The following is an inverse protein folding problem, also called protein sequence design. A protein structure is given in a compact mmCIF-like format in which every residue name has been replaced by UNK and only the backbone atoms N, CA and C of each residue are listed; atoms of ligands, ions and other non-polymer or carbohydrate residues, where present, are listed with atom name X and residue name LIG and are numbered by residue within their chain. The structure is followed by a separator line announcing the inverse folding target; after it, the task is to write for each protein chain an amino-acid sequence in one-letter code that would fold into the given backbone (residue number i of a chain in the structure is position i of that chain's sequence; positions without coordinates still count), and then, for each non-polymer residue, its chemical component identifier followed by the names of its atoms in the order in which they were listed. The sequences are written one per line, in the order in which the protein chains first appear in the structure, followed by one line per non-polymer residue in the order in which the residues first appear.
data_IF_798722896635
#
_entry.id   IF_798722896635
#
_cell.length_a   1.000
_cell.length_b   1.000
_cell.length_c   1.000
_cell.angle_alpha   90.00
_cell.angle_beta   90.00
_cell.angle_gamma   90.00
#
_symmetry.space_group_name_H-M   'P 1'
#
loop_
_entity.id
_entity.type
_entity.pdbx_description
1 polymer ?
#
# COMPACT_ATOMS: atom_id res chain seq x y z
N UNK A 1 -8.89 -39.78 37.29
CA UNK A 1 -9.45 -39.64 38.16
C UNK A 1 -8.09 -38.82 39.00
N UNK A 2 -8.52 -37.94 40.06
CA UNK A 2 -7.82 -36.85 40.05
C UNK A 2 -7.34 -35.64 39.26
N UNK A 3 -8.12 -34.70 39.10
CA UNK A 3 -7.94 -33.19 39.59
C UNK A 3 -6.43 -32.70 40.28
N UNK A 4 -6.55 -31.49 39.41
CA UNK A 4 -6.08 -30.33 40.12
C UNK A 4 -6.82 -28.80 39.11
N UNK A 5 -7.15 -27.64 39.78
CA UNK A 5 -7.81 -26.55 39.55
C UNK A 5 -6.82 -25.41 39.86
N UNK A 6 -6.70 -24.90 38.75
CA UNK A 6 -5.90 -23.62 39.14
C UNK A 6 -6.57 -21.88 38.61
N UNK A 7 -6.85 -21.50 39.21
CA UNK A 7 -8.11 -20.44 38.51
C UNK A 7 -7.41 -19.03 39.26
N UNK A 8 -7.02 -17.98 38.11
CA UNK A 8 -6.53 -16.68 38.88
C UNK A 8 -7.98 -15.92 38.22
N UNK A 9 -8.03 -15.40 39.63
CA UNK A 9 -9.34 -13.92 39.51
C UNK A 9 -8.43 -12.52 39.58
N UNK A 10 -8.48 -11.55 39.00
CA UNK A 10 -7.78 -10.16 39.08
C UNK A 10 -8.95 -9.63 39.12
N UNK A 11 -9.05 -8.48 40.12
CA UNK A 11 -10.31 -7.75 40.57
C UNK A 11 -10.65 -6.45 39.76
N UNK A 12 -11.90 -6.55 39.57
CA UNK A 12 -12.46 -5.11 38.81
C UNK A 12 -12.68 -4.14 39.55
N UNK A 13 -12.01 -2.71 38.90
CA UNK A 13 -11.58 -1.17 39.48
C UNK A 13 -13.00 -0.85 38.89
N UNK A 14 -13.91 -0.47 40.48
CA UNK A 14 -14.92 0.36 40.41
C UNK A 14 -14.61 1.60 40.59
N UNK A 15 -14.95 2.75 39.62
CA UNK A 15 -14.85 3.93 39.96
C UNK A 15 -16.10 4.52 39.37
N UNK A 16 -16.41 5.15 40.93
CA UNK A 16 -17.89 6.33 40.80
C UNK A 16 -17.76 6.82 41.53
N UNK A 17 -18.59 8.35 40.26
CA UNK A 17 -19.00 9.64 41.23
C UNK A 17 -17.91 10.38 41.47
N UNK A 18 -17.96 12.06 40.58
CA UNK A 18 -18.88 13.06 41.23
C UNK A 18 -19.54 13.96 39.97
N UNK A 19 -20.94 14.02 40.06
CA UNK A 19 -21.21 15.11 39.50
C UNK A 19 -21.65 16.53 40.40
N UNK A 20 -21.10 17.38 39.59
CA UNK A 20 -21.85 18.71 39.69
C UNK A 20 -20.79 20.28 38.44
N UNK A 21 -21.34 21.07 38.73
CA UNK A 21 -22.82 21.49 38.21
C UNK A 21 -22.85 23.08 37.36
N UNK A 22 -24.11 22.99 36.50
CA UNK A 22 -24.32 24.34 35.63
C UNK A 22 -24.25 25.31 36.61
N UNK A 23 -23.65 26.60 35.82
CA UNK A 23 -23.87 27.79 35.82
C UNK A 23 -23.45 29.39 34.77
N UNK A 24 -25.12 29.51 34.00
CA UNK A 24 -24.51 30.51 33.50
C UNK A 24 -24.28 32.05 34.10
N UNK A 25 -23.67 32.91 33.60
CA UNK A 25 -23.49 34.34 33.29
C UNK A 25 -22.75 34.73 32.17
N UNK A 26 -23.34 35.66 31.65
CA UNK A 26 -23.28 36.23 30.27
C UNK A 26 -22.59 38.04 30.05
N UNK A 27 -22.04 37.54 29.33
CA UNK A 27 -21.21 39.38 28.44
C UNK A 27 -20.17 40.38 28.67
N UNK A 28 -19.46 41.24 28.13
CA UNK A 28 -19.45 42.01 27.60
C UNK A 28 -18.92 42.33 25.64
N UNK A 29 -19.56 42.30 24.98
CA UNK A 29 -19.26 42.58 23.46
C UNK A 29 -18.17 43.59 23.04
N UNK A 30 -17.72 43.40 21.98
CA UNK A 30 -17.68 45.03 21.05
C UNK A 30 -17.88 44.56 19.61
N UNK A 31 -18.87 44.91 18.53
CA UNK A 31 -19.16 45.73 17.67
C UNK A 31 -18.25 45.87 16.71
N UNK A 32 -18.54 46.03 15.47
CA UNK A 32 -19.54 46.47 14.47
C UNK A 32 -19.50 46.22 13.22
N UNK A 33 -20.30 46.36 12.14
CA UNK A 33 -21.56 46.72 11.99
C UNK A 33 -21.93 46.61 10.63
N UNK A 34 -23.21 46.05 10.69
CA UNK A 34 -24.49 47.09 10.31
C UNK A 34 -24.78 47.01 8.92
N UNK A 35 -25.65 46.99 7.68
CA UNK A 35 -26.91 46.43 8.05
C UNK A 35 -27.84 46.33 6.88
N UNK A 36 -29.19 46.69 6.71
CA UNK A 36 -30.46 47.06 6.81
C UNK A 36 -31.40 46.52 6.87
N UNK A 37 -32.08 46.02 6.63
CA UNK A 37 -33.77 45.76 6.98
C UNK A 37 -34.67 46.38 5.43
N UNK A 38 -35.26 45.95 5.20
CA UNK A 38 -37.00 46.22 4.94
C UNK A 38 -38.37 44.71 4.78
N UNK A 39 -39.00 44.93 6.36
CA UNK A 39 -40.04 43.97 6.30
C UNK A 39 -41.33 44.80 5.58
N UNK A 40 -42.03 44.68 4.95
CA UNK A 40 -43.44 45.44 4.54
C UNK A 40 -44.61 43.99 4.66
N UNK A 41 -45.55 44.67 5.59
CA UNK A 41 -46.49 43.70 5.55
C UNK A 41 -47.43 43.36 4.26
N UNK A 42 -47.82 42.15 4.52
CA UNK A 42 -49.26 41.83 4.10
C UNK A 42 -50.14 40.63 4.18
N UNK A 43 -51.03 40.73 4.87
CA UNK A 43 -51.48 39.24 5.26
C UNK A 43 -52.31 38.52 4.10
N UNK A 44 -52.76 37.44 4.61
CA UNK A 44 -53.36 36.54 3.50
C UNK A 44 -52.60 35.61 2.28
N UNK A 45 -52.13 34.76 2.79
CA UNK A 45 -52.88 33.61 1.97
C UNK A 45 -52.36 31.68 2.43
N UNK A 46 -52.88 31.28 3.53
CA UNK A 46 -53.13 30.11 3.98
C UNK A 46 -53.52 28.92 3.39
N UNK A 47 -53.68 29.03 1.90
CA UNK A 47 -54.15 28.02 0.71
C UNK A 47 -52.44 27.51 0.80
N UNK A 48 -52.09 28.80 0.01
CA UNK A 48 -50.47 28.18 -0.64
C UNK A 48 -49.65 27.62 0.20
N UNK A 49 -49.90 27.79 1.24
CA UNK A 49 -48.39 26.83 2.20
C UNK A 49 -49.22 25.51 2.44
N UNK A 50 -50.32 25.15 2.47
CA UNK A 50 -50.74 23.52 2.02
C UNK A 50 -50.32 23.19 1.07
N UNK A 51 -50.95 24.05 -0.31
CA UNK A 51 -50.79 23.35 -1.90
C UNK A 51 -49.09 23.35 -1.27
N UNK A 52 -48.18 24.24 -1.02
CA UNK A 52 -46.50 23.60 -1.21
C UNK A 52 -46.19 22.53 -0.17
N UNK A 53 -46.54 22.30 0.87
CA UNK A 53 -46.67 21.27 2.04
C UNK A 53 -46.78 20.14 0.98
N UNK A 54 -48.26 20.29 0.40
CA UNK A 54 -48.93 18.66 -0.32
C UNK A 54 -48.19 18.33 -1.43
N UNK A 55 -47.76 19.45 -1.99
CA UNK A 55 -46.42 19.50 -3.16
C UNK A 55 -45.28 18.57 -2.59
N UNK A 56 -44.98 19.07 -1.39
CA UNK A 56 -43.49 18.46 -0.90
C UNK A 56 -43.76 17.52 -0.01
N UNK A 57 -45.06 16.76 0.78
CA UNK A 57 -45.54 15.31 0.75
C UNK A 57 -45.47 14.76 -0.62
N UNK A 58 -45.78 15.43 -1.63
CA UNK A 58 -45.55 14.29 -3.04
C UNK A 58 -44.35 14.19 -3.30
N UNK A 59 -42.99 14.66 -3.72
CA UNK A 59 -42.06 15.08 -3.78
C UNK A 59 -41.38 13.59 -2.56
N UNK A 60 -41.44 14.07 -1.48
CA UNK A 60 -40.60 13.36 -0.61
C UNK A 60 -41.08 12.28 0.46
N UNK A 61 -41.82 10.95 0.31
CA UNK A 61 -42.33 9.86 1.24
C UNK A 61 -41.72 9.27 1.46
N UNK A 62 -40.27 8.62 0.83
CA UNK A 62 -39.43 7.56 1.12
C UNK A 62 -38.09 8.02 1.05
N UNK A 63 -37.08 8.26 1.86
CA UNK A 63 -35.77 8.23 1.67
C UNK A 63 -35.29 7.88 0.01
N UNK A 64 -34.69 8.52 -0.09
CA UNK A 64 -34.18 8.45 -1.49
C UNK A 64 -32.80 8.57 -1.52
N UNK A 65 -31.74 9.18 -0.74
CA UNK A 65 -30.64 9.71 -0.72
C UNK A 65 -30.07 8.50 0.26
N UNK A 66 -28.67 7.75 0.16
CA UNK A 66 -27.78 7.24 0.79
C UNK A 66 -28.13 7.62 2.52
N UNK A 67 -27.99 8.90 3.07
CA UNK A 67 -28.03 9.29 4.52
C UNK A 67 -29.39 9.15 5.01
N UNK A 68 -30.53 9.34 3.96
CA UNK A 68 -31.78 9.70 4.14
C UNK A 68 -32.35 8.15 4.75
N UNK A 69 -31.53 7.28 4.09
CA UNK A 69 -31.96 5.59 4.14
C UNK A 69 -31.01 5.59 5.28
N UNK A 70 -30.13 5.36 5.49
CA UNK A 70 -29.02 4.78 6.90
C UNK A 70 -29.93 5.58 7.99
N UNK A 71 -30.36 6.72 7.82
CA UNK A 71 -30.93 7.32 8.81
C UNK A 71 -32.68 7.12 9.26
N UNK A 72 -33.05 6.23 8.08
CA UNK A 72 -34.69 5.69 8.39
C UNK A 72 -34.87 5.40 9.49
N UNK A 73 -36.05 5.23 9.81
CA UNK A 73 -36.59 5.00 10.95
C UNK A 73 -36.95 3.67 11.14
N UNK A 74 -36.29 2.63 11.83
CA UNK A 74 -36.60 1.45 11.92
C UNK A 74 -37.88 0.48 11.82
N UNK A 75 -38.40 -0.18 11.38
CA UNK A 75 -39.59 -0.98 11.16
C UNK A 75 -39.88 -1.41 12.69
N UNK A 76 -41.08 -2.15 13.38
CA UNK A 76 -41.92 -2.93 14.24
C UNK A 76 -41.21 -4.27 14.31
N UNK A 77 -41.09 -4.64 12.49
CA UNK A 77 -40.42 -5.73 12.16
C UNK A 77 -39.42 -5.89 11.29
N UNK A 78 -38.34 -4.92 11.65
CA UNK A 78 -37.09 -5.39 10.93
C UNK A 78 -36.11 -6.12 11.21
N UNK A 79 -35.56 -6.59 10.08
CA UNK A 79 -34.59 -7.67 10.39
C UNK A 79 -35.48 -9.13 10.46
N UNK A 80 -36.96 -9.13 10.24
CA UNK A 80 -37.65 -10.10 10.37
C UNK A 80 -38.45 -10.89 9.23
N UNK A 81 -38.57 -11.88 8.80
CA UNK A 81 -39.48 -12.33 8.09
C UNK A 81 -41.24 -12.36 7.99
N UNK A 82 -41.66 -11.50 7.30
CA UNK A 82 -43.56 -11.91 7.87
C UNK A 82 -43.82 -12.78 7.95
N UNK A 83 -43.69 -14.04 7.48
CA UNK A 83 -43.83 -15.71 7.75
C UNK A 83 -43.58 -15.83 9.21
N UNK A 84 -41.92 -15.66 9.83
CA UNK A 84 -41.46 -16.05 11.22
C UNK A 84 -42.42 -15.14 12.25
N UNK A 85 -42.99 -14.09 11.73
CA UNK A 85 -44.05 -13.27 13.03
C UNK A 85 -44.95 -13.15 12.11
N UNK A 86 -45.44 -13.74 11.53
CA UNK A 86 -47.32 -13.68 10.94
C UNK A 86 -48.16 -13.82 12.01
N UNK A 87 -48.59 -14.41 13.07
CA UNK A 87 -49.11 -14.21 13.53
C UNK A 87 -49.48 -12.10 14.33
N UNK A 88 -48.36 -12.07 14.96
CA UNK A 88 -48.52 -10.78 15.37
C UNK A 88 -48.61 -9.54 14.32
N UNK A 89 -48.13 -10.06 12.61
CA UNK A 89 -48.10 -9.07 11.54
C UNK A 89 -49.66 -9.03 11.50
N UNK A 90 -50.39 -10.07 11.52
CA UNK A 90 -52.12 -10.39 11.11
C UNK A 90 -52.36 -9.69 11.87
N UNK A 91 -52.37 -9.87 13.16
CA UNK A 91 -53.12 -8.97 14.05
C UNK A 91 -52.90 -7.24 14.54
N UNK A 92 -52.13 -6.92 13.81
CA UNK A 92 -51.96 -5.38 13.47
C UNK A 92 -52.28 -5.38 12.14
N UNK A 93 -52.53 -5.89 11.04
CA UNK A 93 -52.87 -5.97 9.72
C UNK A 93 -54.88 -5.99 9.75
N UNK A 94 -54.99 -6.59 10.80
CA UNK A 94 -56.66 -6.51 11.13
C UNK A 94 -57.05 -4.96 11.90
N UNK A 95 -56.49 -4.06 12.13
CA UNK A 95 -56.79 -3.05 13.30
C UNK A 95 -56.24 -2.01 11.45
N UNK A 96 -55.93 -2.02 10.56
CA UNK A 96 -56.18 -1.30 9.43
C UNK A 96 -57.42 -0.91 9.14
N UNK A 97 -57.75 0.16 8.29
CA UNK A 97 -59.07 0.62 8.18
C UNK A 97 -58.74 0.16 6.83
N UNK A 98 -60.37 -0.57 6.00
CA UNK A 98 -60.70 -1.14 4.62
C UNK A 98 -60.69 0.51 3.96
N UNK A 99 -59.84 0.83 2.90
CA UNK A 99 -60.08 1.67 1.45
C UNK A 99 -61.35 1.52 1.07
N UNK A 100 -61.25 2.44 0.26
CA UNK A 100 -62.75 2.80 -0.67
C UNK A 100 -62.51 1.97 -1.89
N UNK A 101 -63.73 1.95 -3.29
CA UNK A 101 -63.44 1.41 -4.12
C UNK A 101 -62.30 2.07 -4.86
N UNK A 102 -61.86 3.54 -5.12
CA UNK A 102 -61.28 4.26 -5.41
C UNK A 102 -60.81 5.08 -4.12
N UNK A 103 -59.18 4.61 -3.85
CA UNK A 103 -58.79 5.64 -2.86
C UNK A 103 -58.06 6.75 -3.79
N UNK A 104 -57.94 7.64 -2.76
CA UNK A 104 -57.19 8.95 -3.61
C UNK A 104 -55.79 8.66 -3.37
N UNK A 105 -54.91 9.04 -4.20
CA UNK A 105 -53.26 8.99 -3.85
C UNK A 105 -53.19 9.71 -2.38
N UNK A 106 -53.18 10.46 -1.74
CA UNK A 106 -52.45 10.56 -0.45
C UNK A 106 -53.08 9.66 0.15
N UNK A 107 -54.39 8.57 0.17
CA UNK A 107 -54.62 7.97 0.86
C UNK A 107 -53.54 6.59 0.87
N UNK A 108 -53.22 6.14 -0.65
CA UNK A 108 -52.96 4.84 -0.94
C UNK A 108 -51.43 5.07 -0.32
N UNK A 109 -51.20 6.19 -0.63
CA UNK A 109 -49.34 6.77 0.16
C UNK A 109 -49.73 6.61 1.74
N UNK A 110 -50.49 7.11 2.65
CA UNK A 110 -50.68 7.05 3.58
C UNK A 110 -50.62 5.93 4.17
N UNK A 111 -51.43 4.82 3.26
CA UNK A 111 -52.03 3.34 3.71
C UNK A 111 -50.34 2.41 3.65
N UNK A 112 -49.54 2.51 2.87
CA UNK A 112 -48.27 2.25 2.11
C UNK A 112 -47.55 2.83 2.85
N UNK A 113 -47.23 3.88 3.80
CA UNK A 113 -46.54 4.12 4.74
C UNK A 113 -46.69 3.73 5.80
N UNK A 114 -47.54 3.62 6.60
CA UNK A 114 -48.26 2.71 7.50
C UNK A 114 -47.12 1.31 7.46
N UNK A 115 -47.72 0.42 6.27
CA UNK A 115 -46.55 -0.90 6.12
C UNK A 115 -45.61 -0.36 6.04
N UNK A 116 -44.47 0.69 5.61
CA UNK A 116 -44.01 1.38 6.02
C UNK A 116 -43.29 1.42 7.53
N UNK A 117 -43.39 1.82 7.60
CA UNK A 117 -43.30 1.76 9.27
C UNK A 117 -43.19 0.46 10.45
N UNK A 118 -44.29 -0.45 9.62
CA UNK A 118 -44.02 -1.96 10.05
C UNK A 118 -42.93 -2.51 9.43
N UNK A 119 -42.03 -2.35 8.64
CA UNK A 119 -41.39 -3.30 7.80
C UNK A 119 -40.08 -2.69 7.45
N UNK A 120 -39.92 -1.12 7.48
CA UNK A 120 -38.75 -0.24 7.17
C UNK A 120 -37.74 -0.61 7.34
N UNK A 121 -36.80 -1.27 7.10
CA UNK A 121 -35.33 -2.10 7.33
C UNK A 121 -34.49 -1.39 7.96
N UNK A 122 -33.43 -1.43 8.63
CA UNK A 122 -32.20 -0.84 8.96
C UNK A 122 -30.95 -1.10 7.58
N UNK A 123 -30.49 0.10 7.65
CA UNK A 123 -29.20 -0.67 6.49
C UNK A 123 -28.32 0.12 7.17
N UNK A 124 -26.95 -1.14 6.81
CA UNK A 124 -25.53 -1.43 7.38
C UNK A 124 -24.91 -0.03 6.52
N UNK A 125 -24.07 1.10 6.90
CA UNK A 125 -23.19 1.60 6.25
C UNK A 125 -22.25 0.79 5.81
N UNK A 126 -21.89 0.86 4.75
CA UNK A 126 -20.53 -0.12 3.99
C UNK A 126 -19.47 0.33 4.77
N UNK A 127 -18.49 -0.68 4.59
CA UNK A 127 -17.00 -0.32 5.88
C UNK A 127 -16.09 0.54 4.71
N UNK A 128 -15.84 1.64 5.42
CA UNK A 128 -14.46 2.70 4.62
C UNK A 128 -13.09 1.59 4.67
N UNK A 129 -12.72 1.94 3.65
CA UNK A 129 -11.28 1.42 3.37
C UNK A 129 -10.51 1.97 4.50
N UNK A 130 -9.50 0.95 5.43
CA UNK A 130 -8.97 1.28 6.52
C UNK A 130 -7.56 1.61 5.61
N UNK A 131 -6.65 2.13 6.30
CA UNK A 131 -5.50 2.56 5.75
C UNK A 131 -4.36 1.92 4.87
N UNK A 132 -4.15 1.30 4.62
CA UNK A 132 -3.05 0.55 4.04
C UNK A 132 -1.52 0.78 4.79
N UNK A 133 -1.30 -1.00 5.84
CA UNK A 133 -0.11 -0.90 6.63
C UNK A 133 0.83 -1.58 5.95
N UNK A 134 2.00 -1.10 4.97
CA UNK A 134 2.65 -2.08 3.96
C UNK A 134 3.88 -2.62 5.08
N UNK A 135 4.21 -3.80 5.16
CA UNK A 135 5.25 -4.47 5.27
C UNK A 135 6.92 -3.48 5.24
N UNK A 136 7.03 -2.97 6.38
CA UNK A 136 8.13 -2.67 6.19
C UNK A 136 9.77 -3.36 5.88
N UNK A 137 10.43 -2.72 4.96
CA UNK A 137 11.49 -3.32 4.73
C UNK A 137 12.57 -4.30 5.95
N UNK A 138 13.32 -4.56 6.01
CA UNK A 138 14.23 -4.89 6.53
C UNK A 138 15.55 -4.40 6.86
N UNK A 139 16.24 -4.56 8.06
CA UNK A 139 17.03 -3.38 8.19
C UNK A 139 18.44 -4.40 7.65
N UNK A 140 19.50 -3.82 6.86
CA UNK A 140 20.81 -4.88 7.24
C UNK A 140 21.79 -3.71 7.80
N UNK A 141 22.91 -4.45 7.59
CA UNK A 141 23.95 -4.24 8.67
C UNK A 141 23.81 -3.86 9.85
N UNK A 142 23.42 -4.60 11.01
CA UNK A 142 23.12 -4.43 11.96
C UNK A 142 22.24 -3.26 12.38
N UNK A 143 21.25 -3.11 11.73
CA UNK A 143 20.38 -1.72 11.81
C UNK A 143 20.61 -0.58 10.86
N UNK A 144 21.88 -1.03 9.76
CA UNK A 144 22.29 0.95 9.82
C UNK A 144 21.78 1.23 8.36
N UNK A 145 21.10 0.83 7.60
CA UNK A 145 20.81 0.83 6.11
C UNK A 145 19.30 -0.25 6.34
N UNK A 146 18.70 0.62 5.33
CA UNK A 146 16.79 -0.01 5.60
C UNK A 146 17.26 -0.37 3.96
N UNK A 147 16.39 -1.83 3.63
CA UNK A 147 16.59 -2.16 2.25
C UNK A 147 15.33 -1.60 1.82
N UNK A 148 15.26 -1.54 0.48
CA UNK A 148 14.69 -0.53 -0.84
C UNK A 148 13.87 -1.65 -1.52
N UNK A 149 12.97 -1.14 -2.49
CA UNK A 149 12.32 -2.10 -3.22
C UNK A 149 12.91 -2.65 -4.36
N UNK A 150 13.72 -2.18 -4.60
CA UNK A 150 15.35 -2.22 -5.74
C UNK A 150 16.53 -2.75 -5.32
N UNK A 151 17.36 -3.71 -5.91
CA UNK A 151 18.50 -4.13 -5.60
C UNK A 151 19.29 -3.96 -6.64
N UNK A 152 20.42 -2.75 -6.68
CA UNK A 152 21.57 -2.61 -7.31
C UNK A 152 22.61 -2.77 -6.79
N UNK A 153 23.38 -3.70 -7.41
CA UNK A 153 24.96 -3.93 -7.05
C UNK A 153 25.57 -3.75 -8.00
N UNK A 154 26.72 -2.85 -7.84
CA UNK A 154 27.89 -2.39 -9.08
C UNK A 154 29.51 -3.48 -8.38
N UNK A 155 30.07 -3.99 -8.80
CA UNK A 155 31.21 -4.70 -8.69
C UNK A 155 32.08 -4.05 -9.81
N UNK A 156 33.00 -3.30 -8.81
CA UNK A 156 34.23 -1.96 -8.79
C UNK A 156 35.54 -2.72 -8.95
N UNK A 157 36.26 -3.47 -10.31
CA UNK A 157 37.07 -4.16 -9.73
C UNK A 157 38.36 -3.85 -10.36
N UNK A 158 39.37 -3.91 -9.33
CA UNK A 158 41.03 -3.25 -9.81
C UNK A 158 41.41 -4.54 -11.29
N UNK A 159 42.18 -3.76 -12.08
CA UNK A 159 42.34 -4.88 -13.10
C UNK A 159 44.03 -3.94 -12.85
N UNK A 160 44.67 -3.39 -12.46
CA UNK A 160 45.66 -2.95 -12.46
C UNK A 160 46.52 -3.94 -12.77
N UNK A 161 48.21 -3.92 -12.92
CA UNK A 161 49.29 -4.95 -13.19
C UNK A 161 49.76 -6.12 -11.87
N UNK A 162 49.38 -5.48 -11.16
CA UNK A 162 49.47 -6.01 -9.58
C UNK A 162 49.17 -7.56 -9.51
N UNK A 163 47.54 -7.40 -10.31
CA UNK A 163 46.50 -8.49 -10.09
C UNK A 163 46.73 -10.05 -10.90
N UNK A 164 48.22 -9.81 -11.91
CA UNK A 164 48.90 -10.78 -12.22
C UNK A 164 49.35 -11.81 -11.36
N UNK A 165 49.48 -11.20 -10.01
CA UNK A 165 50.17 -11.98 -9.11
C UNK A 165 49.25 -12.92 -8.51
N UNK A 166 50.18 -14.47 -8.30
CA UNK A 166 50.00 -15.43 -7.86
C UNK A 166 49.69 -15.75 -6.22
N UNK A 167 48.57 -16.12 -5.95
CA UNK A 167 48.18 -16.79 -4.70
C UNK A 167 47.33 -17.87 -5.09
N UNK A 168 48.19 -19.03 -4.43
CA UNK A 168 47.86 -20.68 -4.39
C UNK A 168 47.56 -21.16 -5.78
N UNK A 169 48.63 -20.58 -6.53
CA UNK A 169 48.96 -21.02 -7.55
C UNK A 169 48.31 -20.25 -9.05
N UNK A 170 47.20 -19.76 -8.47
CA UNK A 170 45.76 -18.95 -9.44
C UNK A 170 46.56 -17.62 -9.07
N UNK A 171 46.20 -16.48 -10.42
CA UNK A 171 46.25 -15.04 -10.52
C UNK A 171 45.20 -14.79 -9.96
N UNK A 172 45.67 -13.46 -9.13
CA UNK A 172 44.67 -13.32 -8.30
C UNK A 172 43.08 -12.41 -9.29
N UNK A 173 43.49 -11.75 -10.54
CA UNK A 173 42.67 -11.83 -11.16
C UNK A 173 41.75 -13.06 -11.66
N UNK A 174 42.19 -13.78 -11.75
CA UNK A 174 41.84 -15.23 -12.34
C UNK A 174 40.80 -15.57 -10.80
N UNK A 175 41.25 -15.26 -9.56
CA UNK A 175 40.02 -15.55 -8.55
C UNK A 175 38.81 -14.83 -8.66
N UNK A 176 39.83 -13.67 -8.79
CA UNK A 176 38.47 -12.45 -8.64
C UNK A 176 37.58 -12.56 -9.37
N UNK A 177 37.95 -13.00 -11.03
CA UNK A 177 36.81 -13.09 -11.83
C UNK A 177 36.19 -14.89 -11.04
N UNK A 178 36.45 -15.22 -10.96
CA UNK A 178 35.25 -16.77 -10.47
C UNK A 178 34.67 -16.72 -9.36
N UNK A 179 35.28 -15.35 -8.17
CA UNK A 179 34.38 -15.08 -7.05
C UNK A 179 33.27 -14.15 -7.53
N UNK A 180 33.34 -13.28 -8.79
CA UNK A 180 32.24 -12.51 -9.00
C UNK A 180 31.39 -13.20 -10.03
N UNK A 181 31.82 -14.63 -10.63
CA UNK A 181 30.72 -15.42 -11.15
C UNK A 181 29.99 -16.09 -10.45
N UNK A 182 30.72 -16.62 -9.66
CA UNK A 182 30.12 -17.41 -8.20
C UNK A 182 28.97 -16.71 -7.49
N UNK A 183 29.56 -15.06 -7.51
CA UNK A 183 28.41 -14.18 -6.84
C UNK A 183 27.39 -13.75 -7.24
N UNK A 184 27.46 -13.28 -8.58
CA UNK A 184 26.67 -12.96 -9.01
C UNK A 184 25.81 -14.17 -9.71
N UNK A 185 25.78 -15.60 -9.83
CA UNK A 185 24.60 -16.51 -10.32
C UNK A 185 23.88 -16.73 -8.27
N UNK A 186 24.29 -15.91 -7.31
CA UNK A 186 23.72 -16.24 -6.16
C UNK A 186 22.43 -15.16 -6.21
N UNK A 187 22.59 -13.99 -6.72
CA UNK A 187 22.09 -12.71 -6.73
C UNK A 187 20.30 -13.40 -7.13
N UNK A 188 18.85 -12.72 -6.57
CA UNK A 188 17.68 -12.94 -7.59
C UNK A 188 17.93 -12.28 -8.92
N UNK A 189 17.02 -13.27 -9.73
CA UNK A 189 16.90 -12.69 -11.08
C UNK A 189 16.42 -11.33 -10.99
N UNK A 190 15.89 -10.42 -10.30
CA UNK A 190 15.20 -9.29 -10.19
C UNK A 190 16.42 -8.43 -9.85
N UNK A 191 17.17 -8.43 -8.92
CA UNK A 191 18.75 -7.64 -8.80
C UNK A 191 19.41 -7.26 -9.85
N UNK A 192 19.73 -5.76 -10.02
CA UNK A 192 20.25 -5.56 -10.68
C UNK A 192 21.98 -5.12 -10.90
N UNK A 193 22.66 -5.91 -11.88
CA UNK A 193 24.12 -5.79 -11.17
C UNK A 193 24.96 -5.22 -12.66
N UNK A 194 26.23 -4.80 -12.00
CA UNK A 194 26.69 -3.77 -12.81
C UNK A 194 28.20 -4.19 -12.52
N UNK A 195 29.19 -4.08 -13.62
CA UNK A 195 30.52 -4.76 -13.68
C UNK A 195 31.55 -3.80 -14.32
N UNK A 196 31.95 -2.66 -13.53
CA UNK A 196 33.14 -2.27 -13.81
C UNK A 196 34.83 -2.35 -13.48
N UNK A 197 35.63 -2.09 -14.84
CA UNK A 197 36.75 -1.97 -14.02
C UNK A 197 36.92 -1.04 -14.65
N UNK A 198 38.96 -0.79 -13.62
CA UNK A 198 39.44 0.17 -14.01
C UNK A 198 41.30 -0.59 -13.85
N UNK A 199 42.03 0.39 -14.29
CA UNK A 199 43.33 0.30 -14.82
C UNK A 199 43.63 -1.19 -15.86
N UNK A 200 42.90 -1.56 -16.85
CA UNK A 200 42.85 -2.83 -17.89
C UNK A 200 43.69 -2.10 -19.04
N UNK A 201 43.73 -0.76 -19.05
CA UNK A 201 44.90 -0.26 -20.42
C UNK A 201 46.09 0.07 -20.17
N UNK A 202 47.35 0.23 -21.23
CA UNK A 202 48.57 0.72 -21.24
C UNK A 202 48.84 -0.63 -20.66
N UNK A 203 50.28 -0.25 -20.16
CA UNK A 203 51.11 -1.11 -19.15
C UNK A 203 51.82 -0.48 -17.99
N UNK A 204 52.58 -0.74 -16.83
CA UNK A 204 53.15 -0.61 -15.86
C UNK A 204 54.23 0.65 -15.97
N UNK A 205 54.77 0.38 -17.17
CA UNK A 205 55.54 1.42 -17.78
C UNK A 205 55.40 2.91 -17.67
N UNK A 206 56.01 3.80 -17.15
CA UNK A 206 55.67 5.31 -16.52
C UNK A 206 55.28 5.84 -17.82
N UNK A 207 55.30 5.45 -19.41
CA UNK A 207 55.26 6.75 -20.50
C UNK A 207 53.54 6.05 -20.63
N UNK A 208 53.14 4.90 -20.65
CA UNK A 208 51.15 4.72 -20.42
C UNK A 208 51.00 4.99 -19.28
N UNK A 209 51.67 5.80 -18.32
CA UNK A 209 50.54 5.63 -17.17
C UNK A 209 49.34 6.87 -17.09
N UNK A 210 49.56 8.10 -18.26
CA UNK A 210 48.42 9.11 -18.45
C UNK A 210 46.94 8.03 -19.20
N UNK A 211 47.36 6.77 -19.96
CA UNK A 211 46.09 6.43 -20.34
C UNK A 211 46.15 5.19 -19.48
N UNK A 212 46.38 4.45 -18.93
CA UNK A 212 46.30 3.63 -17.77
C UNK A 212 45.57 4.44 -16.93
N UNK A 213 45.67 5.47 -15.77
CA UNK A 213 44.85 6.55 -15.31
C UNK A 213 43.78 7.03 -15.80
N UNK A 214 43.46 6.96 -16.72
CA UNK A 214 41.85 7.63 -17.48
C UNK A 214 41.54 5.88 -17.88
N UNK A 215 42.01 4.73 -17.59
CA UNK A 215 41.20 3.56 -17.96
C UNK A 215 40.47 3.53 -16.87
N UNK A 216 39.09 3.38 -16.71
CA UNK A 216 37.56 3.27 -16.13
C UNK A 216 36.40 2.55 -16.70
N UNK A 217 36.07 1.67 -17.31
CA UNK A 217 34.93 1.34 -17.77
C UNK A 217 33.78 0.43 -17.31
N UNK A 218 32.56 0.76 -17.73
CA UNK A 218 31.34 -0.42 -17.01
C UNK A 218 31.36 -1.34 -18.29
N UNK A 219 32.07 -2.71 -18.39
CA UNK A 219 31.44 -3.63 -19.17
C UNK A 219 30.51 -4.32 -19.03
N UNK A 220 29.88 -3.95 -17.96
CA UNK A 220 28.49 -5.06 -17.92
C UNK A 220 27.57 -3.51 -17.46
N UNK A 221 26.27 -3.38 -18.47
CA UNK A 221 26.18 -2.14 -17.45
C UNK A 221 24.78 -2.21 -16.53
N UNK A 222 24.74 -1.71 -15.22
CA UNK A 222 24.04 -2.12 -14.22
C UNK A 222 22.10 -2.70 -14.62
N UNK A 223 21.97 -4.11 -15.06
CA UNK A 223 21.16 -4.61 -15.46
C UNK A 223 20.67 -5.92 -14.79
N UNK A 224 19.28 -6.58 -14.88
CA UNK A 224 18.94 -7.82 -14.34
C UNK A 224 20.09 -8.72 -14.64
N UNK A 225 20.40 -9.41 -14.04
CA UNK A 225 21.70 -10.89 -13.63
C UNK A 225 21.35 -11.50 -15.17
N UNK A 226 22.16 -11.59 -16.01
CA UNK A 226 22.75 -12.54 -17.61
C UNK A 226 23.90 -12.93 -17.34
N UNK A 227 24.03 -14.44 -17.37
CA UNK A 227 25.15 -15.14 -16.62
C UNK A 227 25.76 -14.93 -18.39
N UNK A 228 25.46 -15.05 -19.30
CA UNK A 228 26.22 -15.23 -21.20
C UNK A 228 26.93 -13.88 -20.99
N UNK A 229 26.31 -12.97 -20.91
CA UNK A 229 26.77 -11.37 -20.98
C UNK A 229 27.61 -11.05 -20.10
N UNK A 230 27.77 -11.39 -18.49
CA UNK A 230 28.89 -11.34 -17.73
C UNK A 230 29.78 -11.82 -17.56
N UNK A 231 29.91 -13.29 -17.95
CA UNK A 231 30.88 -14.05 -18.84
C UNK A 231 31.66 -13.45 -19.84
N UNK A 232 31.18 -13.03 -20.50
CA UNK A 232 31.58 -12.08 -21.84
C UNK A 232 32.53 -10.84 -21.52
N UNK A 233 31.54 -10.43 -20.30
CA UNK A 233 32.59 -9.24 -20.01
C UNK A 233 33.44 -9.17 -19.01
N UNK A 234 33.86 -10.76 -18.88
CA UNK A 234 35.13 -10.77 -17.90
C UNK A 234 36.26 -11.34 -18.87
N UNK A 235 35.59 -11.52 -19.69
CA UNK A 235 37.04 -12.07 -21.01
C UNK A 235 37.62 -10.87 -21.35
N UNK A 236 36.56 -9.80 -21.35
CA UNK A 236 37.41 -8.79 -22.46
C UNK A 236 38.33 -7.73 -22.07
N UNK A 237 38.91 -7.76 -20.49
CA UNK A 237 39.99 -7.81 -20.02
C UNK A 237 41.39 -8.01 -19.44
N UNK A 238 41.95 -8.02 -18.97
CA UNK A 238 43.22 -8.70 -18.83
C UNK A 238 44.27 -7.37 -17.65
N UNK A 239 44.98 -8.17 -16.64
CA UNK A 239 45.47 -7.19 -16.07
C UNK A 239 46.79 -6.46 -16.80
N UNK A 240 46.36 -4.76 -16.41
CA UNK A 240 47.05 -4.27 -16.83
C UNK A 240 47.62 -2.64 -16.74
N UNK A 241 48.68 -2.43 -16.96
CA UNK A 241 48.60 -0.70 -16.51
C UNK A 241 48.73 -0.36 -14.65
N UNK A 242 47.92 0.47 -14.84
CA UNK A 242 48.63 1.18 -12.97
C UNK A 242 47.24 1.32 -12.39
N UNK A 243 46.42 2.39 -11.49
CA UNK A 243 45.69 1.66 -10.41
C UNK A 243 44.74 3.19 -9.97
N UNK A 244 44.24 3.53 -10.93
CA UNK A 244 43.02 4.80 -10.75
C UNK A 244 42.01 4.51 -9.85
N UNK A 245 42.17 4.49 -8.75
CA UNK A 245 40.90 4.60 -7.39
C UNK A 245 39.97 5.35 -7.32
N UNK A 246 40.88 7.14 -7.31
CA UNK A 246 40.05 7.94 -7.70
C UNK A 246 38.96 8.20 -8.41
N UNK A 247 39.55 7.85 -9.96
CA UNK A 247 38.90 7.79 -11.00
C UNK A 247 37.53 7.02 -11.11
N UNK A 248 37.84 5.36 -10.60
CA UNK A 248 37.02 4.68 -10.59
C UNK A 248 35.74 4.80 -9.41
N UNK A 249 35.98 4.87 -8.58
CA UNK A 249 35.12 5.90 -7.36
C UNK A 249 33.86 6.78 -8.05
N UNK A 250 34.57 7.65 -8.53
CA UNK A 250 33.94 8.77 -8.99
C UNK A 250 32.87 8.60 -10.51
N UNK A 251 33.33 7.46 -11.08
CA UNK A 251 32.75 6.28 -12.39
C UNK A 251 31.57 5.98 -12.09
N UNK A 252 31.68 5.28 -10.50
CA UNK A 252 31.12 4.44 -10.00
C UNK A 252 29.67 5.20 -9.52
N UNK A 253 29.98 6.58 -8.69
CA UNK A 253 28.85 7.52 -8.77
C UNK A 253 28.14 7.47 -9.84
N UNK A 254 28.96 7.94 -11.54
CA UNK A 254 28.11 8.23 -12.34
C UNK A 254 27.79 6.95 -12.95
N UNK A 255 27.63 5.75 -12.71
CA UNK A 255 27.24 4.77 -13.42
C UNK A 255 25.48 4.43 -12.14
N UNK A 256 25.39 4.68 -11.19
CA UNK A 256 24.49 4.86 -10.14
C UNK A 256 23.81 5.81 -9.97
N UNK A 257 24.07 7.08 -10.87
CA UNK A 257 23.09 8.02 -10.75
C UNK A 257 21.60 7.95 -11.71
N UNK A 258 21.30 7.16 -11.76
CA UNK A 258 19.57 7.37 -11.62
C UNK A 258 19.59 6.35 -11.15
N UNK A 259 19.52 5.98 -10.03
CA UNK A 259 19.23 4.78 -9.00
C UNK A 259 19.38 5.83 -7.45
N UNK A 260 18.49 6.32 -7.75
CA UNK A 260 18.13 7.23 -6.27
C UNK A 260 18.00 6.63 -5.05
N UNK A 261 18.44 6.49 -4.11
CA UNK A 261 18.97 5.81 -2.73
C UNK A 261 17.32 5.73 -2.15
N UNK A 262 16.58 6.80 -2.49
CA UNK A 262 15.28 6.87 -1.59
C UNK A 262 14.39 5.31 -2.47
N UNK A 263 14.53 5.00 -3.65
CA UNK A 263 13.58 4.29 -4.12
C UNK A 263 14.66 2.67 -3.96
N UNK A 264 16.54 2.65 -4.29
CA UNK A 264 17.27 1.75 -4.62
C UNK A 264 17.69 1.47 -3.19
N UNK A 265 18.35 -0.10 -3.12
CA UNK A 265 19.88 0.00 -2.15
C UNK A 265 20.61 -0.39 -3.17
N UNK A 266 21.51 0.93 -3.22
CA UNK A 266 22.78 0.57 -4.12
C UNK A 266 23.94 -0.07 -2.83
N UNK A 267 24.44 -1.15 -4.04
CA UNK A 267 25.59 -1.26 -2.94
C UNK A 267 26.56 -1.72 -3.52
N UNK A 268 28.46 -1.25 -3.71
CA UNK A 268 29.30 -1.38 -4.71
C UNK A 268 30.20 -1.77 -3.41
N UNK A 269 30.61 -2.75 -4.57
CA UNK A 269 32.22 -3.46 -4.00
C UNK A 269 33.26 -3.27 -4.69
N UNK A 270 34.04 -2.40 -4.36
CA UNK A 270 35.41 -2.15 -4.50
C UNK A 270 36.36 -3.26 -4.49
N UNK A 271 37.05 -3.79 -5.05
CA UNK A 271 38.10 -4.83 -5.22
C UNK A 271 39.01 -4.76 -5.54
N UNK A 272 40.25 -4.33 -4.59
CA UNK A 272 41.60 -4.17 -5.14
C UNK A 272 42.93 -4.67 -4.01
N UNK A 273 43.95 -4.89 -4.90
CA UNK A 273 45.30 -5.27 -4.46
C UNK A 273 46.13 -4.10 -4.05
N UNK A 274 45.66 -3.19 -4.25
CA UNK A 274 47.25 -2.15 -3.92
C UNK A 274 46.56 -0.62 -3.76
N UNK A 275 47.47 0.41 -3.36
CA UNK A 275 47.38 1.71 -2.99
C UNK A 275 47.30 2.33 -4.84
N UNK A 276 46.32 3.35 -4.57
CA UNK A 276 46.14 4.25 -5.94
C UNK A 276 47.96 4.55 -5.89
N UNK A 277 48.00 4.68 -7.31
CA UNK A 277 49.18 4.60 -8.29
C UNK A 277 49.09 5.73 -8.37
N UNK A 278 47.94 6.34 -9.28
CA UNK A 278 47.18 7.58 -10.54
C UNK A 278 47.31 8.91 -9.92
N UNK A 279 46.85 10.11 -10.41
CA UNK A 279 46.77 11.50 -9.77
C UNK A 279 44.75 10.94 -9.48
N UNK A 280 44.70 12.39 -8.37
CA UNK A 280 43.85 12.49 -7.34
C UNK A 280 43.31 11.52 -6.04
N UNK A 281 42.28 11.97 -5.43
CA UNK A 281 42.03 11.73 -3.62
C UNK A 281 40.93 10.62 -3.66
N UNK A 282 41.35 9.24 -3.87
CA UNK A 282 40.41 8.16 -3.38
C UNK A 282 39.45 8.22 -2.33
N UNK A 283 40.32 8.83 -1.26
CA UNK A 283 39.24 8.74 0.26
C UNK A 283 38.41 10.42 0.03
N UNK A 284 38.62 11.42 -0.90
CA UNK A 284 37.82 12.42 -0.94
C UNK A 284 36.67 12.02 -2.29
N UNK A 285 36.74 11.57 -2.75
CA UNK A 285 35.98 10.80 -4.17
C UNK A 285 35.04 9.73 -3.54
N UNK A 286 35.12 9.12 -2.29
CA UNK A 286 34.84 8.32 -1.58
C UNK A 286 33.84 8.55 -0.90
N UNK A 287 34.37 10.25 -0.27
CA UNK A 287 33.21 10.62 0.44
C UNK A 287 32.22 11.48 -0.54
N UNK A 288 32.37 12.03 -1.44
CA UNK A 288 31.30 13.04 -2.41
C UNK A 288 30.45 11.75 -3.18
N UNK A 289 31.03 10.16 -2.96
CA UNK A 289 29.92 9.40 -3.81
C UNK A 289 28.75 9.24 -2.35
N UNK A 290 29.23 9.03 -0.94
CA UNK A 290 28.73 8.84 0.01
C UNK A 290 27.66 10.01 0.30
N UNK A 291 27.98 11.04 0.06
CA UNK A 291 27.07 12.62 -0.04
C UNK A 291 26.22 12.76 -1.21
N UNK A 292 25.90 12.21 -2.39
CA UNK A 292 25.29 12.00 -3.23
C UNK A 292 23.79 11.18 -3.05
N UNK A 293 23.02 11.55 -3.89
CA UNK A 293 21.64 10.99 -3.53
C UNK A 293 21.44 9.57 -4.11
N UNK A 294 22.62 8.78 -4.60
CA UNK A 294 22.76 7.15 -4.45
C UNK A 294 22.90 6.89 -3.04
N UNK A 295 23.02 7.13 -2.06
CA UNK A 295 23.96 6.68 -0.88
C UNK A 295 24.05 5.43 -0.80
N UNK A 296 24.67 5.09 -1.34
CA UNK A 296 25.22 3.80 -1.67
C UNK A 296 25.94 2.92 -0.43
N UNK A 297 25.58 1.53 -0.10
CA UNK A 297 26.63 1.12 0.97
C UNK A 297 27.91 0.60 -0.26
N UNK A 298 28.91 0.95 0.74
CA UNK A 298 30.28 0.72 -0.06
C UNK A 298 30.85 -0.14 0.81
N UNK A 299 31.26 -1.23 0.47
CA UNK A 299 31.95 -2.39 0.31
C UNK A 299 33.40 -2.24 0.29
N UNK A 300 34.23 -2.57 0.53
CA UNK A 300 35.60 -2.50 -0.16
C UNK A 300 36.55 -3.58 0.48
N UNK A 301 37.08 -4.64 -0.33
CA UNK A 301 37.86 -5.13 -0.02
C UNK A 301 39.44 -5.14 -0.98
N UNK A 302 40.20 -5.37 0.34
CA UNK A 302 41.46 -5.43 0.29
C UNK A 302 42.04 -7.11 0.02
N UNK A 303 42.35 -7.34 -1.52
CA UNK A 303 42.59 -8.54 -2.10
C UNK A 303 44.46 -8.91 -2.08
N UNK A 304 44.82 -9.57 -0.68
CA UNK A 304 46.46 -9.36 -0.56
C UNK A 304 46.92 -7.99 -0.88
N UNK A 305 46.71 -7.51 -0.64
CA UNK A 305 47.11 -6.15 -0.45
C UNK A 305 48.02 -5.86 1.22
N UNK A 306 49.04 -4.86 0.53
CA UNK A 306 50.20 -4.17 1.65
C UNK A 306 49.25 -3.44 2.92
N UNK A 307 50.37 -2.98 3.43
CA UNK A 307 50.12 -2.61 4.37
C UNK A 307 49.86 -0.82 4.44
N UNK A 308 50.49 -0.34 3.48
CA UNK A 308 49.79 0.96 2.88
C UNK A 308 48.50 0.87 2.11
N UNK A 309 48.52 -0.10 0.85
CA UNK A 309 47.57 -0.12 0.25
C UNK A 309 45.89 -0.20 1.29
N UNK A 310 46.39 -1.31 2.25
CA UNK A 310 45.34 -1.65 3.46
C UNK A 310 44.82 -0.46 3.82
N UNK A 311 45.99 0.51 4.47
CA UNK A 311 45.71 1.64 5.27
C UNK A 311 44.81 2.54 4.28
N UNK A 312 44.91 2.82 3.35
CA UNK A 312 44.17 3.77 2.26
C UNK A 312 42.57 2.84 1.88
N UNK A 313 42.87 1.95 1.88
CA UNK A 313 41.40 1.12 1.98
C UNK A 313 40.88 1.35 2.82
N UNK A 314 40.65 1.75 3.63
CA UNK A 314 40.24 1.80 5.31
C UNK A 314 39.88 3.01 5.33
N UNK A 315 41.02 3.79 5.03
CA UNK A 315 40.64 5.44 4.72
C UNK A 315 39.30 5.76 4.04
N UNK A 316 38.97 4.79 2.69
CA UNK A 316 38.37 5.02 1.90
C UNK A 316 37.15 4.38 2.47
N UNK A 317 36.75 3.02 3.00
CA UNK A 317 35.80 2.99 3.69
C UNK A 317 35.11 3.65 4.86
N UNK A 318 35.98 4.08 5.44
CA UNK A 318 35.65 5.19 6.56
C UNK A 318 34.91 6.65 6.12
N UNK A 319 35.51 7.19 4.71
CA UNK A 319 34.89 8.42 4.39
C UNK A 319 33.58 8.02 3.24
N UNK A 320 33.61 6.81 3.13
CA UNK A 320 32.25 6.57 2.59
C UNK A 320 31.04 5.96 3.57
N UNK A 321 31.40 6.02 4.91
CA UNK A 321 30.58 5.42 6.07
C UNK A 321 30.44 3.59 5.35
N UNK A 322 31.39 2.88 4.81
CA UNK A 322 31.08 2.02 4.17
C UNK A 322 31.98 0.33 5.48
N UNK A 323 32.04 -0.50 4.64
CA UNK A 323 32.70 -1.74 5.19
C UNK A 323 34.36 -1.88 4.49
N UNK A 324 35.30 -2.25 4.96
CA UNK A 324 36.46 -3.03 4.69
C UNK A 324 36.52 -4.29 5.06
N UNK A 325 36.90 -5.09 4.30
CA UNK A 325 37.29 -6.30 4.60
C UNK A 325 39.14 -6.98 3.48
N UNK A 326 39.98 -7.03 4.35
CA UNK A 326 41.04 -7.95 4.37
C UNK A 326 40.58 -9.36 4.03
N UNK A 327 40.87 -9.78 2.43
CA UNK A 327 41.02 -11.11 2.00
C UNK A 327 41.73 -11.87 1.30
N UNK A 328 42.77 -12.84 2.15
CA UNK A 328 43.79 -13.45 1.47
C UNK A 328 43.69 -14.27 0.41
N UNK A 329 42.85 -15.02 0.17
CA UNK A 329 42.48 -15.97 -1.25
C UNK A 329 41.13 -15.73 -1.69
N UNK A 330 40.46 -16.97 -2.32
CA UNK A 330 39.50 -17.05 -3.27
C UNK A 330 38.09 -17.39 -2.27
N UNK A 331 38.61 -18.14 -0.84
CA UNK A 331 37.25 -18.12 0.04
C UNK A 331 37.19 -17.35 0.62
N UNK A 332 37.78 -16.57 1.10
CA UNK A 332 37.59 -14.88 2.14
C UNK A 332 36.73 -14.45 1.23
N UNK A 333 37.15 -14.04 0.22
CA UNK A 333 36.59 -13.00 -1.34
C UNK A 333 35.27 -13.45 -1.31
N UNK A 334 34.83 -14.97 -1.03
CA UNK A 334 33.77 -15.50 -1.36
C UNK A 334 33.23 -15.16 -0.38
N UNK A 335 33.62 -15.34 1.22
CA UNK A 335 32.81 -15.32 2.48
C UNK A 335 32.40 -13.65 2.41
N UNK A 336 33.09 -12.55 1.81
CA UNK A 336 32.58 -10.97 1.42
C UNK A 336 31.50 -10.93 0.86
N UNK A 337 31.39 -11.87 -0.88
CA UNK A 337 30.50 -11.90 -1.25
C UNK A 337 29.05 -12.50 -0.93
N UNK A 338 29.35 -13.70 -0.19
CA UNK A 338 28.15 -14.32 0.73
C UNK A 338 27.31 -13.78 1.85
N UNK A 339 27.99 -12.67 2.30
CA UNK A 339 27.10 -11.11 2.97
C UNK A 339 26.36 -10.89 2.41
N UNK A 340 26.41 -10.70 0.91
CA UNK A 340 24.99 -10.49 -0.10
C UNK A 340 23.72 -11.15 0.01
N UNK A 341 24.53 -12.36 -0.43
CA UNK A 341 23.50 -13.40 -0.39
C UNK A 341 22.20 -13.37 1.09
N UNK A 342 22.67 -12.90 2.26
CA UNK A 342 22.01 -12.62 3.25
C UNK A 342 21.24 -11.16 3.10
N UNK A 343 21.56 -10.79 2.37
CA UNK A 343 20.87 -9.33 2.36
C UNK A 343 19.87 -9.73 0.92
N UNK A 344 20.38 -10.43 -0.28
CA UNK A 344 19.03 -10.67 -1.17
C UNK A 344 18.23 -11.39 -0.21
N UNK A 345 18.78 -12.48 0.00
CA UNK A 345 17.47 -13.28 1.21
C UNK A 345 16.03 -12.58 1.63
N UNK A 346 17.25 -11.65 2.45
CA UNK A 346 15.96 -11.09 3.55
C UNK A 346 15.90 -10.12 2.27
N UNK A 347 15.64 -9.76 1.04
CA UNK A 347 15.46 -8.55 0.47
C UNK A 347 14.08 -9.58 -0.21
N UNK A 348 14.50 -10.63 -1.19
CA UNK A 348 13.16 -11.78 -1.72
C UNK A 348 12.44 -12.05 -0.86
N UNK A 349 12.64 -12.29 0.37
CA UNK A 349 11.51 -12.80 1.43
C UNK A 349 10.33 -11.50 2.20
N UNK A 350 11.28 -10.29 2.27
CA UNK A 350 10.19 -9.24 2.19
C UNK A 350 9.20 -9.18 1.53
N UNK A 351 9.81 -8.81 0.16
CA UNK A 351 9.66 -8.56 -1.48
C UNK A 351 8.36 -9.40 -1.24
N UNK A 352 8.43 -10.34 -1.17
CA UNK A 352 7.14 -12.16 -1.36
C UNK A 352 6.52 -11.57 -0.37
N UNK A 353 6.81 -11.48 1.14
CA UNK A 353 5.12 -11.21 2.52
C UNK A 353 5.05 -9.77 1.62
N UNK A 354 5.36 -9.11 1.30
CA UNK A 354 5.13 -7.15 0.56
C UNK A 354 4.02 -7.42 0.19
N UNK A 355 4.40 -8.45 -0.79
CA UNK A 355 3.13 -8.89 -2.06
C UNK A 355 2.04 -9.74 -1.75
N UNK A 356 2.28 -10.64 -0.74
CA UNK A 356 1.45 -11.80 -0.18
C UNK A 356 0.79 -10.88 0.77
N UNK A 357 1.31 -9.92 1.41
CA UNK A 357 0.35 -8.71 2.88
C UNK A 357 -0.69 -7.93 1.45
N UNK A 358 -0.31 -7.38 0.66
CA UNK A 358 -1.19 -6.58 0.17
C UNK A 358 -2.11 -6.94 -0.88
N UNK A 359 -1.86 -8.16 -1.12
CA UNK A 359 -3.13 -9.17 -2.34
C UNK A 359 -4.46 -9.78 -1.05
N UNK A 360 -3.46 -10.40 0.13
CA UNK A 360 -4.15 -10.49 1.20
C UNK A 360 -5.20 -9.51 1.56
N UNK A 361 -4.71 -8.35 1.93
CA UNK A 361 -5.61 -7.04 2.23
C UNK A 361 -6.60 -6.93 1.37
N UNK A 362 -6.12 -6.50 -0.07
CA UNK A 362 -7.24 -6.60 -1.23
C UNK A 362 -8.05 -7.54 -1.27
N UNK A 363 -7.96 -8.84 -1.03
CA UNK A 363 -8.71 -9.94 -1.09
C UNK A 363 -9.74 -9.76 0.15
N UNK A 364 -9.11 -9.51 1.34
CA UNK A 364 -10.24 -9.26 2.00
C UNK A 364 -11.30 -8.23 1.94
N UNK A 365 -10.68 -6.92 1.98
CA UNK A 365 -11.32 -6.01 1.40
C UNK A 365 -12.51 -6.14 0.39
N UNK A 366 -12.09 -6.50 -0.72
CA UNK A 366 -13.01 -7.18 -2.12
C UNK A 366 -14.67 -8.22 -1.28
N UNK A 367 -13.72 -9.01 -0.23
CA UNK A 367 -14.91 -10.02 -0.02
C UNK A 367 -15.81 -9.45 1.19
N UNK A 368 -15.10 -8.30 1.78
CA UNK A 368 -16.34 -7.67 3.43
C UNK A 368 -17.35 -6.36 2.17
N UNK A 369 -16.47 -6.26 0.78
CA UNK A 369 -17.61 -5.29 0.10
C UNK A 369 -18.67 -6.24 -0.34
N UNK A 370 -18.30 -7.56 -0.86
CA UNK A 370 -19.30 -8.68 -0.99
C UNK A 370 -20.15 -9.03 -0.49
N UNK A 371 -19.65 -8.93 1.08
CA UNK A 371 -20.79 -9.83 2.07
C UNK A 371 -21.50 -8.28 2.51
N UNK A 372 -21.16 -6.72 2.41
CA UNK A 372 -22.16 -6.02 2.46
C UNK A 372 -22.58 -5.45 1.81
N UNK A 373 -22.72 -5.81 0.48
CA UNK A 373 -23.91 -5.77 -0.75
C UNK A 373 -25.16 -6.81 -0.98
N UNK A 374 -24.07 -8.16 -0.14
CA UNK A 374 -25.23 -9.30 0.00
C UNK A 374 -26.54 -8.95 1.06
N UNK A 375 -25.69 -8.49 1.88
CA UNK A 375 -26.74 -8.26 3.37
C UNK A 375 -27.75 -6.78 2.86
N UNK A 376 -27.01 -5.97 2.08
CA UNK A 376 -27.95 -4.71 1.82
C UNK A 376 -28.77 -5.17 0.83
N UNK A 377 -28.57 -6.11 0.00
CA UNK A 377 -29.41 -6.73 -1.14
C UNK A 377 -30.88 -7.73 -0.16
N UNK A 378 -30.52 -8.24 0.74
CA UNK A 378 -31.03 -9.11 0.94
C UNK A 378 -31.86 -8.25 2.54
N UNK A 379 -31.60 -7.08 2.35
CA UNK A 379 -32.29 -6.09 3.59
C UNK A 379 -33.51 -5.06 2.54
N UNK A 380 -33.47 -5.10 1.31
CA UNK A 380 -34.27 -4.38 0.57
C UNK A 380 -34.90 -5.77 0.10
N UNK A 381 -34.55 -6.57 0.10
CA UNK A 381 -35.33 -7.90 -0.46
C UNK A 381 -36.83 -8.14 0.06
N UNK A 382 -36.10 -7.92 1.69
CA UNK A 382 -36.95 -8.50 2.92
C UNK A 382 -38.53 -7.44 3.03
N UNK A 383 -37.75 -6.05 3.28
CA UNK A 383 -38.49 -5.02 3.48
C UNK A 383 -39.68 -5.13 2.41
N UNK A 384 -39.29 -5.68 0.62
CA UNK A 384 -40.33 -5.32 -0.53
C UNK A 384 -41.32 -6.67 -0.09
N UNK A 385 -40.51 -8.16 -0.21
CA UNK A 385 -41.41 -8.79 -0.06
C UNK A 385 -42.06 -9.09 1.61
N UNK A 386 -41.92 -8.56 2.43
CA UNK A 386 -43.01 -8.59 3.98
C UNK A 386 -43.91 -7.61 3.42
N UNK A 387 -43.86 -6.14 3.17
CA UNK A 387 -44.63 -5.29 2.94
C UNK A 387 -45.93 -6.27 1.33
N UNK A 388 -45.35 -6.83 0.43
CA UNK A 388 -46.15 -7.57 -0.69
C UNK A 388 -46.87 -8.75 -0.02
N UNK A 389 -46.44 -9.55 1.11
CA UNK A 389 -47.41 -10.42 2.13
C UNK A 389 -48.40 -9.54 2.93
N UNK A 390 -48.18 -8.47 3.40
CA UNK A 390 -48.88 -7.88 4.02
C UNK A 390 -50.25 -7.22 3.26
N UNK A 391 -49.62 -6.72 2.14
CA UNK A 391 -50.74 -6.12 1.13
C UNK A 391 -51.73 -7.29 0.46
N UNK A 392 -51.08 -8.31 0.22
CA UNK A 392 -52.00 -9.63 -0.40
C UNK A 392 -52.67 -10.32 0.79
N UNK A 393 -52.33 -10.49 2.30
CA UNK A 393 -53.31 -10.85 3.30
C UNK A 393 -54.47 -9.55 3.19
N UNK A 394 -54.26 -8.28 3.61
CA UNK A 394 -54.85 -7.02 3.02
C UNK A 394 -56.02 -6.96 1.92
N UNK A 395 -55.60 -8.01 0.79
CA UNK A 395 -56.48 -8.30 -0.06
C UNK A 395 -57.63 -8.72 0.31
N UNK A 396 -56.61 -10.61 0.56
CA UNK A 396 -57.71 -11.46 1.08
C UNK A 396 -58.30 -11.46 2.07
N UNK A 397 -58.38 -10.04 3.07
CA UNK A 397 -59.34 -9.96 3.83
C UNK A 397 -60.17 -8.65 4.04
N UNK A 398 -60.11 -8.21 2.35
CA UNK A 398 -61.17 -7.62 2.17
C UNK A 398 -61.29 -6.35 2.33
N UNK A 399 -59.93 -6.26 3.29
CA UNK A 399 -59.83 -4.49 3.34
C UNK A 399 -59.26 -3.48 2.51
N UNK A 400 -58.72 -3.94 1.11
CA UNK A 400 -58.52 -3.49 -0.31
C UNK A 400 -59.46 -4.43 -1.43
N UNK A 401 -59.23 -3.88 -2.68
CA UNK A 401 -59.68 -4.92 -3.75
C UNK A 401 -58.08 -4.77 -4.44
N UNK A 402 -58.48 -5.60 -5.47
CA UNK A 402 -57.50 -5.86 -6.73
C UNK A 402 -56.86 -4.85 -7.02
N UNK A 403 -57.64 -3.78 -7.26
CA UNK A 403 -57.17 -2.74 -8.68
C UNK A 403 -56.54 -2.19 -7.60
N UNK A 404 -56.65 -1.52 -6.31
CA UNK A 404 -55.68 -1.11 -4.84
C UNK A 404 -54.67 -1.66 -4.45
N UNK A 405 -54.41 -2.82 -4.69
CA UNK A 405 -53.61 -3.81 -4.33
C UNK A 405 -52.83 -3.63 -5.24
N UNK A 406 -53.01 -3.80 -6.84
CA UNK A 406 -51.97 -3.38 -7.77
C UNK A 406 -51.28 -2.05 -7.94
N UNK A 407 -52.07 -0.96 -7.46
CA UNK A 407 -51.57 0.46 -7.61
C UNK A 407 -50.27 0.34 -5.90
N UNK A 408 -50.70 -0.38 -4.95
CA UNK A 408 -49.87 -0.39 -3.91
C UNK A 408 -48.51 -1.41 -4.02
N UNK A 409 -48.89 -2.41 -4.89
CA UNK A 409 -47.67 -3.20 -5.49
C UNK A 409 -46.60 -2.64 -6.41
N UNK A 410 -47.18 -1.24 -7.39
CA UNK A 410 -46.38 -0.43 -7.84
C UNK A 410 -45.32 0.31 -7.04
N UNK A 411 -46.69 1.10 -6.06
CA UNK A 411 -45.43 2.29 -4.91
C UNK A 411 -44.60 1.14 -4.26
N UNK A 412 -44.79 -0.24 -3.56
CA UNK A 412 -44.03 -1.12 -3.18
C UNK A 412 -42.30 -1.32 -4.19
N UNK A 413 -42.38 -1.45 -5.36
CA UNK A 413 -41.90 -1.70 -6.52
C UNK A 413 -41.00 -0.50 -6.52
N UNK A 414 -41.49 0.92 -6.39
CA UNK A 414 -40.63 1.99 -6.72
C UNK A 414 -40.14 2.12 -5.56
N UNK A 415 -40.42 1.50 -4.74
CA UNK A 415 -39.56 1.77 -2.96
C UNK A 415 -38.32 1.04 -3.52
N UNK A 416 -38.42 0.03 -3.78
CA UNK A 416 -37.65 -1.28 -3.55
C UNK A 416 -36.09 -0.20 -4.61
N UNK A 417 -36.81 -0.05 -5.98
CA UNK A 417 -35.43 0.08 -6.81
C UNK A 417 -34.79 1.17 -5.97
N UNK A 418 -35.09 2.30 -5.14
CA UNK A 418 -34.42 3.22 -4.25
C UNK A 418 -33.15 2.89 -3.97
N UNK A 419 -33.20 2.34 -3.01
CA UNK A 419 -31.93 1.15 -2.07
C UNK A 419 -31.48 0.22 -3.04
N UNK A 420 -31.94 -0.56 -3.81
CA UNK A 420 -31.66 -0.78 -5.09
C UNK A 420 -30.74 -0.85 -5.74
N UNK A 421 -31.03 0.39 -6.85
CA UNK A 421 -29.96 1.42 -7.32
C UNK A 421 -29.23 2.18 -6.51
N UNK A 422 -29.18 2.41 -5.45
CA UNK A 422 -27.73 3.27 -4.87
C UNK A 422 -26.91 2.51 -4.42
N UNK A 423 -27.81 1.17 -3.58
CA UNK A 423 -26.75 -0.10 -3.45
C UNK A 423 -25.76 -0.52 -4.90
N UNK A 424 -26.03 -0.83 -5.73
CA UNK A 424 -25.48 -0.87 -7.22
C UNK A 424 -24.89 -0.27 -7.52
N UNK A 425 -24.73 1.17 -7.08
CA UNK A 425 -23.84 2.26 -7.13
C UNK A 425 -22.83 2.36 -6.28
N UNK A 426 -23.07 1.90 -5.34
CA UNK A 426 -22.12 2.33 -4.23
C UNK A 426 -21.57 1.04 -3.90
N UNK A 427 -21.58 0.00 -4.14
CA UNK A 427 -20.95 -0.99 -4.34
C UNK A 427 -20.18 -1.31 -5.25
N UNK A 428 -20.47 -0.87 -6.55
CA UNK A 428 -19.81 -0.97 -7.53
C UNK A 428 -18.74 0.30 -7.77
N UNK A 429 -18.80 1.36 -6.75
CA UNK A 429 -17.71 2.39 -6.89
C UNK A 429 -16.64 2.17 -5.88
N UNK A 430 -17.26 1.48 -4.85
CA UNK A 430 -16.30 1.02 -3.46
C UNK A 430 -15.15 -0.46 -4.30
N UNK A 431 -16.03 -1.13 -4.73
CA UNK A 431 -15.38 -2.36 -5.75
C UNK A 431 -14.41 -1.67 -6.59
N UNK A 432 -14.53 -1.09 -7.45
CA UNK A 432 -13.60 0.04 -8.17
C UNK A 432 -12.59 1.14 -7.22
N UNK A 433 -13.05 1.17 -6.04
CA UNK A 433 -11.97 2.09 -5.34
C UNK A 433 -10.95 0.72 -4.79
N UNK A 434 -11.44 0.14 -4.41
CA UNK A 434 -10.57 -0.84 -3.43
C UNK A 434 -9.91 -1.76 -4.50
N UNK A 435 -9.88 -1.86 -6.07
CA UNK A 435 -9.30 -2.46 -6.90
C UNK A 435 -8.22 -1.46 -7.06
N UNK A 436 -8.58 -0.07 -7.61
CA UNK A 436 -7.25 1.08 -7.50
C UNK A 436 -6.52 1.45 -6.16
N UNK A 437 -6.74 1.01 -5.25
CA UNK A 437 -6.43 1.19 -3.52
C UNK A 437 -5.44 0.15 -4.17
N UNK A 438 -5.67 -1.03 -4.23
CA UNK A 438 -4.58 -2.09 -4.39
C UNK A 438 -3.21 -2.08 -5.45
N UNK A 439 -2.94 -1.30 -6.17
CA UNK A 439 -2.67 -0.60 -7.13
C UNK A 439 -1.51 0.47 -6.83
N UNK A 440 -1.92 1.45 -6.03
CA UNK A 440 -1.51 2.23 -5.63
C UNK A 440 -0.73 2.14 -4.18
N UNK A 441 -0.93 1.08 -3.21
CA UNK A 441 -0.13 0.20 -2.35
C UNK A 441 0.81 -0.32 -2.97
N UNK A 442 0.21 -1.08 -4.37
CA UNK A 442 1.72 -1.92 -5.00
C UNK A 442 3.11 -0.80 -5.32
N UNK A 443 2.32 0.03 -6.04
CA UNK A 443 3.10 1.35 -5.85
C UNK A 443 4.04 1.99 -5.33
N UNK A 444 3.30 2.45 -4.28
CA UNK A 444 4.32 2.71 -2.56
C UNK A 444 5.67 1.97 -2.13
N UNK A 445 4.96 0.81 -2.48
CA UNK A 445 5.82 -0.27 -1.97
C UNK A 445 7.00 -0.33 -3.23
N UNK A 446 6.90 -0.36 -4.64
CA UNK A 446 7.64 -0.91 -5.16
C UNK A 446 8.18 0.45 -6.41
N UNK A 447 7.33 1.52 -6.12
CA UNK A 447 8.06 2.87 -6.94
C UNK A 447 7.03 2.49 -8.47
N UNK A 448 6.86 1.19 -9.11
CA UNK A 448 6.49 1.08 -10.33
C UNK A 448 5.23 -0.26 -10.26
N UNK A 449 4.21 0.03 -11.11
CA UNK A 449 3.32 -0.91 -10.93
C UNK A 449 3.48 -1.82 -12.14
N UNK A 450 3.99 -2.72 -12.65
CA UNK A 450 4.47 -3.46 -13.48
C UNK A 450 2.78 -4.05 -14.28
N UNK A 451 1.99 -3.68 -15.17
CA UNK A 451 1.43 -4.03 -15.43
C UNK A 451 1.25 -5.60 -16.13
N UNK A 452 0.98 -6.44 -15.04
CA UNK A 452 0.74 -8.19 -15.62
C UNK A 452 2.22 -9.10 -15.77
N UNK A 453 2.50 -9.82 -15.20
CA UNK A 453 2.78 -11.14 -15.61
C UNK A 453 1.13 -11.80 -16.37
#
# INVERSE_FOLDING_TARGET
MLHLNKMYLYPFFIFLLFLSGCNDEVIPATQNSVGSVKVEDTKQDDSNNRENEDKKLQETIFPNGLEEILESTKGTYAGQSYEDNREAIVKELEAFKSLGEEPSEEELHRYYYKLLLMFSEEYERPLENEPFNPIEPPTIYDGKFQLKPNLNVEIVLDTSGSMIEKVDGQSKMELAKNSIEDFAQMLPNEANVGLRVYGHEGTTAFEDKVESCESSELLYEIQPYDKSKLEAALEEFQPAGWTPLAKALQDAKDDLKTFNGEENTNIIFLVSDGIGTCDGDPVKEAKELQESNIDPIVNIIGFNVDEEGEQQLRDIANASDGSFAYVHDKESLNDQFNRLKDISDKWIQWKGAALGHNSEESSERLMEITEAREEWQETNFRERDNIKFALNHLNESGKINDQTLHKLNTINSERFLIPFNLGQDLFSDLFNESQNLTVEEYKEIFGKYEENS
#
